data_IF_167250331575
#
_entry.id   IF_167250331575
#
_cell.length_a   1.000
_cell.length_b   1.000
_cell.length_c   1.000
_cell.angle_alpha   90.00
_cell.angle_beta   90.00
_cell.angle_gamma   90.00
#
_symmetry.space_group_name_H-M   'P 1'
#
loop_
_entity.id
_entity.type
_entity.pdbx_description
1 polymer ?
#
# COMPACT_ATOMS: atom_id res chain seq x y z
N UNK A 1 -0.16 -19.28 16.47
CA UNK A 1 -1.58 -19.15 15.74
C UNK A 1 -0.54 -19.31 14.37
N UNK A 2 -2.27 -19.43 13.76
CA UNK A 2 -1.69 -20.33 12.52
C UNK A 2 -1.10 -18.88 11.41
N UNK A 3 -0.07 -19.65 10.10
CA UNK A 3 0.80 -18.83 9.44
C UNK A 3 -0.52 -18.02 8.35
N UNK A 4 0.01 -16.71 7.71
CA UNK A 4 -1.01 -16.21 6.76
C UNK A 4 0.03 -15.69 5.79
N UNK A 5 -0.57 -16.21 4.43
CA UNK A 5 -0.20 -15.45 3.25
C UNK A 5 -0.57 -14.70 2.32
N UNK A 6 0.11 -13.52 3.03
CA UNK A 6 -0.28 -11.90 2.39
C UNK A 6 0.53 -11.89 1.07
N UNK A 7 -0.43 -11.83 -0.11
CA UNK A 7 -0.08 -11.69 -1.56
C UNK A 7 -0.02 -10.18 -1.87
N UNK A 8 0.83 -9.76 -2.27
CA UNK A 8 0.58 -8.25 -3.39
C UNK A 8 0.67 -8.59 -4.65
N UNK A 9 -0.24 -7.56 -5.09
CA UNK A 9 -0.47 -7.79 -6.87
C UNK A 9 -0.60 -6.96 -7.32
N UNK A 10 1.04 -6.20 -7.78
CA UNK A 10 1.30 -5.31 -9.27
C UNK A 10 0.86 -5.60 -10.42
N UNK A 11 1.32 -4.72 -11.63
CA UNK A 11 0.70 -4.99 -13.18
C UNK A 11 1.77 -6.33 -13.95
N UNK A 12 2.85 -5.88 -13.04
CA UNK A 12 4.00 -7.33 -13.40
C UNK A 12 4.38 -7.83 -12.88
N UNK A 13 4.38 -7.73 -11.47
CA UNK A 13 5.06 -8.73 -10.11
C UNK A 13 4.23 -9.26 -9.09
N UNK A 14 4.45 -10.16 -8.58
CA UNK A 14 3.48 -10.47 -7.39
C UNK A 14 4.46 -10.69 -6.13
N UNK A 15 4.12 -10.27 -5.45
CA UNK A 15 4.83 -9.93 -3.64
C UNK A 15 4.15 -11.20 -2.77
N UNK A 16 4.86 -12.27 -2.58
CA UNK A 16 4.20 -12.70 -0.94
C UNK A 16 5.06 -12.48 0.14
N UNK A 17 4.39 -12.90 1.57
CA UNK A 17 5.24 -12.68 2.79
C UNK A 17 3.99 -13.73 3.38
N UNK A 18 4.87 -15.05 4.01
CA UNK A 18 4.44 -15.57 4.74
C UNK A 18 4.42 -15.56 6.30
N UNK A 19 3.96 -15.45 7.14
CA UNK A 19 3.81 -14.80 8.38
C UNK A 19 2.42 -14.97 9.67
N UNK A 20 2.98 -14.18 10.62
CA UNK A 20 1.76 -14.20 11.54
C UNK A 20 1.82 -12.91 12.31
N UNK A 21 0.93 -12.19 12.58
CA UNK A 21 0.56 -11.02 13.02
C UNK A 21 1.51 -11.41 14.92
N UNK A 22 1.85 -10.30 15.85
CA UNK A 22 1.85 -10.10 16.51
C UNK A 22 1.36 -9.29 17.27
N UNK A 23 1.35 -9.06 18.65
CA UNK A 23 0.87 -7.85 19.12
C UNK A 23 0.94 -6.35 18.79
N UNK A 24 2.63 -5.94 18.37
CA UNK A 24 2.90 -4.81 18.14
C UNK A 24 3.45 -4.78 16.46
N UNK A 25 3.41 -5.54 15.75
CA UNK A 25 4.05 -5.92 14.75
C UNK A 25 3.90 -7.11 13.87
N UNK A 26 4.70 -8.00 13.21
CA UNK A 26 4.77 -9.43 12.32
C UNK A 26 6.29 -10.36 12.44
N UNK A 27 5.98 -11.68 12.22
CA UNK A 27 6.79 -12.22 11.92
C UNK A 27 6.62 -12.82 11.24
N UNK A 28 7.85 -12.56 10.14
CA UNK A 28 7.58 -13.14 8.08
C UNK A 28 8.46 -14.33 8.05
N UNK A 29 8.51 -15.21 8.03
CA UNK A 29 9.11 -16.69 7.83
C UNK A 29 9.63 -17.34 6.83
N UNK A 30 8.78 -16.41 5.27
CA UNK A 30 9.03 -16.59 3.96
C UNK A 30 8.92 -15.30 3.74
N UNK A 31 9.39 -15.02 1.95
CA UNK A 31 8.68 -13.93 1.56
C UNK A 31 9.38 -14.36 0.15
N UNK A 32 8.74 -14.02 -1.30
CA UNK A 32 9.01 -14.37 -2.25
C UNK A 32 8.25 -13.36 -3.29
N UNK A 33 9.18 -13.47 -4.34
CA UNK A 33 8.61 -12.62 -5.88
C UNK A 33 8.64 -13.47 -6.93
N UNK A 34 7.79 -12.89 -7.70
CA UNK A 34 8.37 -13.30 -9.06
C UNK A 34 7.47 -12.38 -10.57
N UNK A 35 7.66 -12.63 -11.64
CA UNK A 35 7.06 -11.61 -11.88
C UNK A 35 5.55 -12.55 -13.14
N UNK A 36 5.16 -11.73 -13.62
CA UNK A 36 3.57 -11.94 -13.96
C UNK A 36 3.48 -11.96 -15.25
N UNK A 37 2.59 -12.65 -15.99
CA UNK A 37 3.06 -12.22 -17.38
C UNK A 37 2.17 -11.02 -17.72
N UNK A 38 2.42 -10.48 -19.32
CA UNK A 38 2.58 -8.98 -19.24
C UNK A 38 0.49 -8.76 -19.38
N UNK A 39 -0.23 -7.82 -19.22
CA UNK A 39 -1.58 -7.50 -19.04
C UNK A 39 -2.44 -8.26 -18.53
N UNK A 40 -2.14 -9.28 -17.74
CA UNK A 40 -2.70 -10.20 -16.27
C UNK A 40 -3.86 -9.12 -15.65
N UNK A 41 -2.59 -8.14 -15.16
CA UNK A 41 -3.48 -7.39 -14.53
C UNK A 41 -3.55 -5.63 -14.24
N UNK A 42 -4.31 -4.92 -14.66
CA UNK A 42 -4.33 -3.35 -14.89
C UNK A 42 -5.24 -2.68 -14.01
N UNK A 43 -4.17 -1.32 -12.97
CA UNK A 43 -4.74 -1.18 -12.61
C UNK A 43 -5.76 -1.91 -11.18
N UNK A 44 -5.72 -2.99 -11.16
CA UNK A 44 -6.46 -3.68 -10.10
C UNK A 44 -7.35 -4.53 -10.39
N UNK A 45 -7.64 -4.77 -11.63
CA UNK A 45 -8.57 -5.27 -12.37
C UNK A 45 -7.92 -6.35 -13.00
N UNK A 46 -8.46 -7.70 -13.22
CA UNK A 46 -7.90 -8.35 -13.78
C UNK A 46 -8.23 -8.68 -15.17
N UNK A 47 -7.43 -8.98 -16.06
CA UNK A 47 -8.09 -8.34 -17.56
C UNK A 47 -7.52 -9.93 -18.32
N UNK A 48 -6.50 -10.75 -17.52
CA UNK A 48 -6.52 -12.73 -18.14
C UNK A 48 -5.92 -13.34 -17.39
N UNK A 49 -7.31 -14.00 -16.57
CA UNK A 49 -7.89 -14.91 -15.69
C UNK A 49 -6.95 -16.07 -15.67
N UNK A 50 -6.79 -17.07 -16.79
CA UNK A 50 -5.99 -18.14 -17.37
C UNK A 50 -4.56 -17.53 -16.86
N UNK A 51 -3.67 -16.76 -17.64
CA UNK A 51 -2.56 -16.61 -17.43
C UNK A 51 -2.27 -16.21 -16.39
N UNK A 52 -2.77 -15.37 -15.35
CA UNK A 52 -2.73 -14.90 -14.13
C UNK A 52 -2.93 -16.31 -13.14
N UNK A 53 -3.87 -16.93 -13.24
CA UNK A 53 -4.17 -18.29 -12.43
C UNK A 53 -3.15 -19.28 -12.99
N UNK A 54 -2.84 -19.19 -13.91
CA UNK A 54 -1.29 -20.60 -14.22
C UNK A 54 -0.40 -19.99 -13.60
N UNK A 55 0.00 -18.36 -13.61
CA UNK A 55 1.60 -18.02 -12.91
C UNK A 55 1.06 -17.98 -11.56
N UNK A 56 0.05 -18.09 -10.66
CA UNK A 56 -0.09 -18.13 -9.51
C UNK A 56 -0.09 -19.66 -8.89
N UNK A 57 -0.51 -20.42 -9.75
CA UNK A 57 -0.34 -21.53 -9.00
C UNK A 57 1.41 -22.30 -9.22
N UNK A 58 1.74 -21.68 -10.46
CA UNK A 58 3.16 -22.13 -10.12
C UNK A 58 4.02 -21.51 -9.34
N UNK A 59 4.31 -20.11 -9.26
CA UNK A 59 4.45 -19.31 -7.94
C UNK A 59 4.29 -20.19 -6.28
N UNK A 60 3.25 -20.78 -5.96
CA UNK A 60 2.41 -20.96 -4.97
C UNK A 60 3.36 -22.06 -4.67
N UNK A 61 3.51 -23.22 -6.11
CA UNK A 61 4.17 -24.31 -5.91
C UNK A 61 5.63 -24.34 -5.53
N UNK A 62 6.36 -23.59 -6.47
CA UNK A 62 7.62 -23.45 -6.45
C UNK A 62 8.14 -22.75 -5.36
N UNK A 63 7.27 -21.94 -4.90
CA UNK A 63 7.83 -21.15 -3.51
C UNK A 63 7.06 -22.13 -1.99
N UNK A 64 6.62 -23.13 -1.96
CA UNK A 64 5.95 -23.62 -1.20
C UNK A 64 5.17 -23.05 -0.41
N UNK A 65 4.45 -21.87 -0.59
CA UNK A 65 3.14 -20.96 -0.35
C UNK A 65 2.14 -21.60 0.55
N UNK A 66 1.83 -21.45 1.84
CA UNK A 66 0.43 -22.04 2.16
C UNK A 66 -0.50 -21.76 1.76
N UNK A 67 -1.44 -22.10 0.86
CA UNK A 67 -2.68 -21.71 0.31
C UNK A 67 -3.78 -21.96 1.91
N UNK A 68 -3.95 -22.37 2.69
CA UNK A 68 -5.53 -22.16 3.52
C UNK A 68 -5.33 -21.11 4.53
N UNK A 69 -4.86 -20.03 4.14
CA UNK A 69 -5.38 -18.61 4.74
C UNK A 69 -4.48 -17.53 3.74
N UNK A 70 -5.27 -16.75 2.64
CA UNK A 70 -4.36 -15.96 2.11
C UNK A 70 -4.93 -14.90 1.97
N UNK A 71 -4.60 -13.05 2.26
CA UNK A 71 -4.87 -12.33 2.63
C UNK A 71 -3.92 -11.58 0.87
N UNK A 72 -5.14 -10.88 -0.15
CA UNK A 72 -4.78 -10.48 -0.94
C UNK A 72 -4.49 -8.75 -0.75
N UNK A 73 -3.86 -8.33 -1.30
CA UNK A 73 -3.74 -6.60 -1.20
C UNK A 73 -3.46 -6.30 -3.01
N UNK A 74 -5.02 -5.59 -2.92
CA UNK A 74 -5.16 -5.19 -4.12
C UNK A 74 -5.14 -3.60 -3.81
N UNK A 75 -5.00 -2.90 -5.45
CA UNK A 75 -4.14 -1.39 -5.44
C UNK A 75 -5.04 -1.30 -6.57
N UNK A 76 -4.81 0.22 -7.15
CA UNK A 76 -5.32 0.53 -8.43
C UNK A 76 -5.79 1.39 -8.00
N UNK A 77 -6.64 2.51 -9.24
CA UNK A 77 -7.74 3.36 -9.35
C UNK A 77 -9.19 3.02 -9.12
N UNK A 78 -9.25 1.71 -9.18
CA UNK A 78 -10.51 0.75 -8.82
C UNK A 78 -11.40 0.95 -7.32
N UNK A 79 -10.02 1.65 -6.44
CA UNK A 79 -10.70 1.78 -4.95
C UNK A 79 -10.29 3.44 -4.57
N UNK A 80 -11.06 3.66 -4.62
CA UNK A 80 -12.04 5.34 -4.20
C UNK A 80 -11.94 5.32 -2.29
N UNK A 81 -10.39 5.85 -1.89
CA UNK A 81 -10.36 6.21 -0.65
C UNK A 81 -10.91 7.84 -0.22
N UNK A 82 -11.19 7.99 1.16
CA UNK A 82 -10.93 8.78 1.81
C UNK A 82 -10.56 8.81 3.32
N UNK A 83 -10.02 10.36 3.33
CA UNK A 83 -9.98 10.26 5.28
C UNK A 83 -11.24 11.33 5.27
N UNK A 84 -11.53 10.63 7.01
CA UNK A 84 -12.91 11.60 7.24
C UNK A 84 -12.79 11.33 8.77
N UNK A 85 -13.30 12.30 9.26
CA UNK A 85 -12.89 12.74 10.74
C UNK A 85 -14.35 12.63 10.91
N UNK A 86 -14.42 11.89 12.15
CA UNK A 86 -16.25 11.41 13.02
C UNK A 86 -16.17 11.40 14.17
N UNK A 87 -17.49 12.05 15.00
CA UNK A 87 -17.60 11.53 16.33
C UNK A 87 -17.48 10.24 16.88
N UNK A 88 -17.11 9.75 18.01
CA UNK A 88 -17.00 8.18 18.28
C UNK A 88 -19.04 7.97 17.76
N UNK A 89 -18.98 6.94 17.46
CA UNK A 89 -20.23 6.24 17.39
C UNK A 89 -19.79 4.68 17.11
N UNK A 90 -21.15 3.93 16.79
CA UNK A 90 -21.27 2.57 17.51
C UNK A 90 -20.78 2.17 15.73
N UNK A 91 -20.94 0.86 14.92
CA UNK A 91 -20.37 0.76 14.11
C UNK A 91 -21.51 0.54 13.03
N UNK A 92 -22.19 0.22 13.43
CA UNK A 92 -23.21 0.69 12.27
C UNK A 92 -23.96 2.19 11.96
N UNK A 93 -23.58 3.10 12.70
CA UNK A 93 -23.74 4.45 12.25
C UNK A 93 -22.63 4.93 11.84
N UNK A 94 -21.22 4.56 12.00
CA UNK A 94 -20.54 4.87 11.61
C UNK A 94 -20.10 4.29 9.72
N UNK A 95 -20.69 2.79 9.61
CA UNK A 95 -21.01 2.48 8.19
C UNK A 95 -22.02 3.32 7.43
N UNK A 96 -22.94 3.71 8.29
CA UNK A 96 -23.98 4.49 7.38
C UNK A 96 -23.61 5.77 6.95
N UNK A 97 -22.59 6.12 7.59
CA UNK A 97 -22.24 7.95 7.61
C UNK A 97 -20.96 7.79 6.24
N UNK A 98 -20.15 6.61 6.57
CA UNK A 98 -19.23 6.20 5.68
C UNK A 98 -19.82 5.85 4.39
N UNK A 99 -21.11 5.75 4.20
CA UNK A 99 -21.74 5.24 2.87
C UNK A 99 -21.91 5.92 2.00
N UNK A 100 -22.49 7.09 2.64
CA UNK A 100 -23.02 8.85 3.02
C UNK A 100 -22.30 9.37 1.94
N UNK A 101 -21.05 9.48 3.09
CA UNK A 101 -19.80 10.46 2.38
C UNK A 101 -19.23 10.21 1.26
N UNK A 102 -18.71 8.77 0.88
CA UNK A 102 -18.15 8.34 -0.18
C UNK A 102 -19.10 8.47 -1.26
N UNK A 103 -20.61 7.98 -1.22
CA UNK A 103 -21.21 8.45 -2.35
C UNK A 103 -21.98 9.97 -2.68
N UNK A 104 -21.41 11.15 -1.97
CA UNK A 104 -21.36 12.55 -2.16
C UNK A 104 -20.24 13.33 -3.27
N UNK A 105 -19.24 12.33 -3.18
CA UNK A 105 -18.01 13.01 -3.88
C UNK A 105 -17.45 12.36 -4.78
N UNK A 106 -18.14 11.79 -5.59
CA UNK A 106 -17.29 11.23 -6.99
C UNK A 106 -18.42 10.18 -7.78
N UNK A 107 -17.62 9.55 -8.51
CA UNK A 107 -18.62 8.70 -9.72
C UNK A 107 -19.64 8.03 -9.23
N UNK A 108 -20.76 7.84 -9.60
CA UNK A 108 -21.33 6.49 -9.32
C UNK A 108 -20.82 5.35 -9.82
N UNK A 109 -20.96 5.04 -8.20
CA UNK A 109 -20.13 3.35 -8.25
C UNK A 109 -21.43 2.07 -8.36
N UNK A 110 -21.23 1.48 -8.90
CA UNK A 110 -22.46 0.44 -8.73
C UNK A 110 -21.83 -0.67 -8.12
N UNK A 111 -23.17 -1.42 -7.56
CA UNK A 111 -23.01 -1.86 -6.29
C UNK A 111 -21.96 -1.80 -5.40
N UNK A 112 -21.67 -0.39 -4.70
CA UNK A 112 -20.60 -0.37 -3.78
C UNK A 112 -20.38 -1.39 -2.58
N UNK A 113 -19.01 -1.75 -2.60
CA UNK A 113 -18.76 -2.39 -1.32
C UNK A 113 -17.96 -1.07 -0.11
N UNK A 114 -18.06 -1.00 0.82
CA UNK A 114 -17.47 0.31 1.63
C UNK A 114 -17.15 -0.74 3.10
N UNK A 115 -15.98 0.55 3.34
CA UNK A 115 -14.98 -0.21 4.79
C UNK A 115 -14.21 0.86 4.85
N UNK A 116 -13.63 0.50 6.25
CA UNK A 116 -12.76 1.49 6.48
C UNK A 116 -11.40 1.05 7.20
N UNK A 117 -10.47 2.21 7.38
CA UNK A 117 -9.61 1.64 8.36
C UNK A 117 -9.27 2.96 9.46
N UNK A 118 -9.03 2.94 10.60
CA UNK A 118 -8.76 3.29 11.96
C UNK A 118 -7.51 4.27 11.42
N UNK A 119 -7.62 5.55 11.28
CA UNK A 119 -5.95 6.00 11.58
C UNK A 119 -5.64 6.76 12.27
N UNK A 120 -6.59 7.42 13.57
CA UNK A 120 -6.35 7.47 14.91
C UNK A 120 -7.82 8.24 15.46
N UNK A 121 -7.27 8.04 17.16
CA UNK A 121 -8.56 8.16 17.09
C UNK A 121 -8.00 9.34 19.16
N UNK A 122 -8.99 10.68 18.71
CA UNK A 122 -8.70 11.50 20.09
C UNK A 122 -9.88 11.26 21.22
N UNK A 123 -9.44 10.66 22.05
CA UNK A 123 -10.01 10.59 23.28
C UNK A 123 -10.53 11.85 23.87
N UNK A 124 -10.23 13.06 23.80
CA UNK A 124 -10.13 14.14 24.18
C UNK A 124 -11.63 14.82 23.27
N UNK A 125 -11.44 14.98 22.35
CA UNK A 125 -12.27 15.58 21.75
C UNK A 125 -13.58 14.25 21.11
N UNK A 126 -13.03 13.08 21.84
CA UNK A 126 -14.28 12.02 20.89
C UNK A 126 -14.22 11.37 19.27
N UNK A 127 -12.90 12.20 18.43
CA UNK A 127 -13.16 11.93 16.97
C UNK A 127 -12.24 11.23 16.77
N UNK A 128 -12.89 10.17 15.52
CA UNK A 128 -12.19 9.35 15.09
C UNK A 128 -11.86 9.42 13.49
N UNK A 129 -10.58 9.51 13.38
CA UNK A 129 -10.16 10.15 12.09
C UNK A 129 -9.49 8.95 11.09
N UNK A 130 -10.62 8.48 9.78
CA UNK A 130 -10.47 6.82 9.36
C UNK A 130 -10.59 7.25 8.03
N UNK A 131 -9.60 6.13 7.52
CA UNK A 131 -9.31 5.77 5.94
C UNK A 131 -10.54 5.47 5.47
N UNK A 132 -11.54 5.75 4.65
CA UNK A 132 -12.76 5.32 4.16
C UNK A 132 -12.59 4.78 2.69
N UNK A 133 -12.96 3.72 2.66
CA UNK A 133 -12.49 2.93 1.08
C UNK A 133 -14.07 2.70 0.31
N UNK A 134 -13.97 2.61 -0.73
CA UNK A 134 -15.09 2.39 -2.10
C UNK A 134 -14.97 1.65 -2.82
N UNK A 135 -15.39 0.54 -3.59
CA UNK A 135 -14.90 -0.49 -4.62
C UNK A 135 -16.12 -0.94 -4.97
N UNK A 136 -15.94 -1.34 -6.01
CA UNK A 136 -17.20 -1.76 -6.64
C UNK A 136 -16.99 -3.18 -6.85
N UNK A 137 -18.56 -3.67 -6.72
CA UNK A 137 -18.30 -5.11 -5.98
C UNK A 137 -17.82 -6.61 -7.17
N UNK A 138 -17.62 -5.87 -8.56
CA UNK A 138 -17.31 -7.00 -9.36
C UNK A 138 -15.96 -7.21 -9.11
N UNK A 139 -14.94 -6.04 -8.84
CA UNK A 139 -13.63 -5.80 -8.62
C UNK A 139 -13.20 -7.15 -7.32
N UNK A 140 -14.43 -7.14 -6.51
CA UNK A 140 -13.87 -8.11 -5.31
C UNK A 140 -14.09 -9.89 -5.51
N UNK A 141 -15.34 -9.54 -6.24
CA UNK A 141 -15.63 -10.81 -6.99
C UNK A 141 -14.30 -11.36 -7.96
N UNK A 142 -14.12 -10.59 -8.26
CA UNK A 142 -12.74 -10.98 -9.74
C UNK A 142 -11.55 -11.66 -8.58
N UNK A 143 -11.39 -11.24 -7.70
CA UNK A 143 -10.68 -11.77 -6.87
C UNK A 143 -10.66 -13.12 -5.74
N UNK A 144 -11.93 -13.04 -5.53
CA UNK A 144 -12.67 -14.25 -5.28
C UNK A 144 -12.46 -15.30 -6.66
N UNK A 145 -13.31 -15.02 -7.48
CA UNK A 145 -12.90 -15.95 -8.46
C UNK A 145 -11.32 -16.48 -8.66
N UNK A 146 -10.55 -15.68 -8.62
CA UNK A 146 -8.85 -15.63 -9.01
C UNK A 146 -8.66 -17.06 -8.05
N UNK A 147 -9.20 -16.36 -6.98
CA UNK A 147 -8.55 -17.30 -5.49
C UNK A 147 -9.01 -18.88 -5.44
N UNK A 148 -10.87 -19.20 -6.17
CA UNK A 148 -11.24 -20.10 -6.12
C UNK A 148 -10.34 -20.84 -7.68
N UNK A 149 -9.74 -20.31 -8.67
CA UNK A 149 -9.18 -20.88 -9.66
C UNK A 149 -8.47 -21.37 -9.41
N UNK A 150 -7.20 -20.56 -8.72
CA UNK A 150 -6.18 -20.96 -8.27
C UNK A 150 -6.36 -22.18 -6.76
N UNK A 151 -6.56 -22.34 -6.47
CA UNK A 151 -7.39 -22.77 -5.19
C UNK A 151 -6.68 -22.44 -3.81
N UNK A 152 -6.52 -21.65 -3.55
CA UNK A 152 -6.48 -20.99 -2.24
C UNK A 152 -7.57 -20.66 -1.77
N UNK A 153 -7.39 -20.16 0.10
CA UNK A 153 -8.54 -19.69 0.66
C UNK A 153 -8.62 -18.58 1.04
N UNK A 154 -9.42 -17.65 0.60
CA UNK A 154 -8.91 -16.26 0.83
C UNK A 154 -10.05 -15.86 1.77
N UNK A 155 -8.90 -14.88 2.73
CA UNK A 155 -8.89 -14.42 4.29
C UNK A 155 -9.82 -13.16 3.92
N UNK A 156 -9.34 -12.49 3.35
CA UNK A 156 -9.42 -11.03 3.36
C UNK A 156 -8.64 -10.90 2.04
N UNK A 157 -9.20 -9.43 1.60
CA UNK A 157 -8.86 -8.35 0.48
C UNK A 157 -8.61 -7.13 1.25
N UNK A 158 -7.59 -6.35 1.46
CA UNK A 158 -7.16 -5.32 2.02
C UNK A 158 -6.71 -4.17 0.69
N UNK A 159 -6.79 -2.78 1.10
CA UNK A 159 -6.37 -1.69 0.44
C UNK A 159 -5.02 -1.74 0.63
N UNK A 160 -4.19 -1.20 -0.50
CA UNK A 160 -2.50 -1.35 -0.66
C UNK A 160 -2.13 -0.52 0.37
N UNK A 161 -2.78 0.99 0.69
CA UNK A 161 -2.12 1.88 1.10
C UNK A 161 -2.32 1.74 2.65
N UNK A 162 -3.19 0.54 3.36
CA UNK A 162 -3.38 -0.15 4.87
C UNK A 162 -1.89 -0.57 5.25
N UNK A 163 -1.22 -1.05 4.32
CA UNK A 163 -0.14 -1.57 4.77
C UNK A 163 1.50 -1.17 4.99
N UNK A 164 1.39 -0.10 3.89
CA UNK A 164 2.61 1.31 4.56
C UNK A 164 1.88 1.95 5.81
N UNK A 165 0.63 2.18 5.62
CA UNK A 165 0.11 3.00 7.41
C UNK A 165 0.49 2.01 8.70
N UNK A 166 0.18 0.65 8.16
CA UNK A 166 0.58 -0.21 9.47
C UNK A 166 1.97 -0.43 9.96
N UNK A 167 2.61 -0.43 8.80
CA UNK A 167 4.39 -0.25 8.68
C UNK A 167 5.02 0.54 9.30
N UNK A 168 4.41 2.23 9.14
CA UNK A 168 5.20 3.46 9.59
C UNK A 168 4.66 3.26 11.18
N UNK A 169 3.82 2.90 11.39
CA UNK A 169 3.20 2.76 13.13
C UNK A 169 3.69 2.26 13.62
N UNK A 170 5.16 1.12 12.86
CA UNK A 170 5.75 0.27 13.66
C UNK A 170 7.17 0.58 13.96
N UNK A 171 7.44 1.96 13.58
CA UNK A 171 8.59 2.47 13.46
C UNK A 171 9.04 3.94 14.11
N UNK A 172 9.40 3.76 15.13
CA UNK A 172 9.61 4.90 16.14
C UNK A 172 10.05 6.28 15.32
N UNK A 173 11.25 6.14 14.60
CA UNK A 173 12.03 7.00 14.25
C UNK A 173 11.17 7.85 13.36
N UNK A 174 9.59 7.58 12.62
CA UNK A 174 8.96 7.81 11.47
C UNK A 174 7.92 8.31 12.30
N UNK A 175 7.46 8.23 13.57
CA UNK A 175 6.27 9.21 14.41
C UNK A 175 6.23 10.39 14.39
N UNK A 176 7.33 11.40 13.91
CA UNK A 176 7.61 12.49 15.02
C UNK A 176 8.05 13.15 13.03
N UNK A 177 8.67 12.61 12.30
CA UNK A 177 8.47 12.63 11.16
C UNK A 177 7.50 13.23 9.91
N UNK A 178 7.89 14.47 8.78
CA UNK A 178 6.84 14.86 8.51
C UNK A 178 7.56 14.17 7.17
N UNK A 179 7.27 13.03 6.32
CA UNK A 179 7.84 12.74 5.15
C UNK A 179 7.11 11.93 4.16
N UNK A 180 7.63 11.48 2.92
CA UNK A 180 6.94 11.14 1.58
C UNK A 180 7.65 9.69 1.69
N UNK A 181 6.41 8.18 1.59
CA UNK A 181 7.27 6.94 1.14
C UNK A 181 6.80 6.97 -0.29
N UNK A 182 7.86 7.17 -0.94
CA UNK A 182 8.06 6.28 -2.29
C UNK A 182 8.06 5.18 -2.63
N UNK A 183 6.68 4.56 -3.24
CA UNK A 183 6.49 3.01 -3.09
C UNK A 183 6.90 2.72 -5.06
N UNK A 184 7.82 2.36 -4.95
CA UNK A 184 7.93 1.71 -6.38
C UNK A 184 7.06 0.31 -6.76
N UNK A 185 6.44 0.34 -7.92
CA UNK A 185 5.61 -0.84 -8.16
C UNK A 185 5.59 -0.93 -9.48
N UNK A 186 6.56 -2.04 -10.32
CA UNK A 186 6.78 -1.52 -11.98
C UNK A 186 6.92 -0.32 -12.41
N UNK A 187 6.06 -0.35 -13.26
CA UNK A 187 6.18 1.58 -14.06
C UNK A 187 5.18 2.26 -12.95
N UNK A 188 4.59 2.37 -12.09
CA UNK A 188 4.02 2.79 -11.11
C UNK A 188 4.49 3.17 -10.03
N UNK A 189 4.56 4.27 -9.40
CA UNK A 189 4.97 4.85 -8.87
C UNK A 189 3.69 5.09 -7.36
N UNK A 190 3.80 5.24 -6.19
CA UNK A 190 3.03 5.59 -5.03
C UNK A 190 3.66 6.79 -3.87
N UNK A 191 3.00 7.72 -4.16
CA UNK A 191 3.73 8.56 -3.33
C UNK A 191 2.62 9.20 -2.27
N UNK A 192 3.27 8.47 -0.41
CA UNK A 192 2.05 8.78 0.09
C UNK A 192 3.17 9.94 1.17
N UNK A 193 2.31 10.29 1.58
CA UNK A 193 2.37 11.72 2.16
C UNK A 193 2.04 11.46 4.14
N UNK A 194 3.00 11.58 5.09
CA UNK A 194 2.89 11.30 6.21
C UNK A 194 3.35 12.50 7.29
N UNK A 195 2.52 12.92 7.92
CA UNK A 195 2.83 14.38 8.59
C UNK A 195 2.67 14.18 10.00
N UNK A 196 3.83 14.39 10.79
CA UNK A 196 4.01 13.43 12.02
C UNK A 196 3.40 12.16 12.52
N UNK A 197 4.19 11.28 11.35
CA UNK A 197 3.99 9.66 11.36
C UNK A 197 2.67 9.60 10.87
N UNK A 198 1.47 10.50 10.68
CA UNK A 198 0.14 10.04 10.85
C UNK A 198 -0.19 10.22 8.89
N UNK A 199 -0.77 9.19 8.02
CA UNK A 199 -0.85 9.44 6.75
C UNK A 199 -1.86 10.50 6.67
N UNK A 200 -1.80 11.37 5.39
CA UNK A 200 -2.59 12.75 5.03
C UNK A 200 -2.89 12.50 3.90
N UNK A 201 -2.11 11.68 2.75
CA UNK A 201 -2.19 11.93 1.25
C UNK A 201 -1.63 10.80 0.47
N UNK A 202 -2.32 10.70 0.10
CA UNK A 202 -1.56 9.72 -1.35
C UNK A 202 -1.85 10.58 -3.22
N UNK A 203 -0.55 9.84 -3.83
CA UNK A 203 -1.28 9.90 -5.28
C UNK A 203 -0.27 9.04 -5.73
N UNK A 204 -0.89 8.02 -6.68
CA UNK A 204 -0.72 7.18 -7.67
C UNK A 204 -0.34 7.43 -8.98
N UNK A 205 0.73 7.33 -9.51
CA UNK A 205 1.51 7.96 -11.05
C UNK A 205 1.96 6.58 -11.94
N UNK A 206 1.78 7.04 -13.02
CA UNK A 206 2.53 5.66 -13.93
C UNK A 206 3.94 6.79 -14.57
N UNK A 207 4.96 5.55 -14.33
CA UNK A 207 6.13 6.56 -14.91
C UNK A 207 6.63 6.31 -16.52
N UNK A 208 6.75 7.26 -17.21
CA UNK A 208 6.34 7.30 -18.76
C UNK A 208 8.05 6.95 -18.92
N UNK A 209 8.87 7.19 -18.32
CA UNK A 209 10.07 7.20 -18.63
C UNK A 209 10.64 5.54 -18.21
N UNK A 210 11.85 4.42 -18.21
CA UNK A 210 12.55 3.62 -18.38
C UNK A 210 12.92 3.53 -16.57
N UNK A 211 12.48 2.92 -15.51
CA UNK A 211 12.92 2.94 -14.23
C UNK A 211 14.75 2.91 -14.39
N UNK A 212 15.37 3.64 -13.41
CA UNK A 212 16.52 3.82 -13.25
C UNK A 212 17.38 4.28 -14.24
N UNK A 213 16.54 5.04 -15.02
CA UNK A 213 16.79 5.83 -16.00
C UNK A 213 16.94 7.89 -15.44
N UNK A 214 18.02 8.28 -16.04
CA UNK A 214 18.06 10.01 -16.18
C UNK A 214 16.70 10.69 -15.86
N UNK A 215 16.21 10.16 -16.82
CA UNK A 215 14.64 10.90 -17.38
C UNK A 215 13.88 10.65 -16.20
N UNK A 216 13.37 9.20 -15.56
CA UNK A 216 13.06 8.63 -14.59
C UNK A 216 12.78 9.75 -13.52
N UNK A 217 14.41 9.96 -13.36
CA UNK A 217 14.92 10.45 -11.74
C UNK A 217 14.34 12.05 -12.27
N UNK A 218 14.33 12.41 -13.06
CA UNK A 218 13.68 13.80 -13.16
C UNK A 218 12.08 13.75 -13.07
N UNK A 219 11.29 12.98 -13.63
CA UNK A 219 9.81 12.87 -13.62
C UNK A 219 9.38 12.51 -12.39
N UNK A 220 10.09 11.94 -11.55
CA UNK A 220 9.78 11.79 -10.15
C UNK A 220 10.03 12.52 -9.02
N UNK A 221 11.14 13.65 -9.59
CA UNK A 221 11.46 14.92 -8.83
C UNK A 221 9.74 15.69 -9.11
N UNK A 222 10.16 15.91 -10.37
CA UNK A 222 8.95 16.63 -10.44
C UNK A 222 7.33 16.74 -9.97
N UNK A 223 7.15 15.27 -9.95
CA UNK A 223 6.03 14.39 -9.01
C UNK A 223 6.32 15.13 -7.85
N UNK A 224 7.21 14.92 -6.94
CA UNK A 224 7.64 15.49 -5.40
C UNK A 224 7.14 16.66 -5.36
N UNK A 225 8.03 17.52 -6.30
CA UNK A 225 7.81 19.03 -6.16
C UNK A 225 5.70 19.40 -6.13
N UNK A 226 5.31 18.87 -7.12
CA UNK A 226 4.06 19.06 -7.14
C UNK A 226 3.08 18.75 -5.60
N UNK A 227 3.43 17.29 -5.45
CA UNK A 227 3.40 16.56 -3.67
C UNK A 227 3.81 18.11 -2.37
N UNK A 228 5.10 18.15 -2.76
CA UNK A 228 5.27 20.07 -1.62
C UNK A 228 4.79 20.84 -1.94
N UNK A 229 4.74 21.45 -3.41
CA UNK A 229 3.62 22.33 -3.07
C UNK A 229 1.97 22.13 -2.87
N UNK A 230 1.41 21.15 -2.97
CA UNK A 230 0.54 20.83 -2.16
C UNK A 230 0.28 20.72 -0.68
N UNK A 231 1.48 20.36 -0.22
CA UNK A 231 1.41 20.40 1.19
C UNK A 231 1.48 21.78 1.77
N UNK A 232 2.66 22.69 1.18
CA UNK A 232 2.82 23.58 1.46
C UNK A 232 1.49 24.47 0.95
N UNK A 233 0.40 24.58 0.60
CA UNK A 233 -0.69 25.29 -0.11
C UNK A 233 -1.89 24.70 0.98
N UNK A 234 -1.94 23.84 1.50
CA UNK A 234 -2.35 23.82 2.59
C UNK A 234 -2.41 23.68 3.75
N UNK A 235 -1.30 25.30 4.25
CA UNK A 235 -1.40 25.75 5.33
C UNK A 235 -0.36 24.84 6.30
N UNK A 236 -0.04 23.45 6.15
CA UNK A 236 0.27 22.51 7.05
C UNK A 236 1.90 23.60 7.92
N UNK A 237 2.15 23.64 9.16
CA UNK A 237 2.88 24.05 10.08
C UNK A 237 4.29 23.39 9.79
N UNK A 238 3.95 21.79 9.42
CA UNK A 238 5.27 20.66 9.13
C UNK A 238 6.09 20.82 7.86
N UNK A 239 7.06 20.75 7.50
CA UNK A 239 7.56 20.77 6.30
C UNK A 239 8.06 19.48 6.04
N UNK A 240 7.94 19.01 4.54
CA UNK A 240 8.62 17.62 3.70
C UNK A 240 9.85 17.54 4.04
N UNK A 241 10.69 16.99 4.86
CA UNK A 241 12.01 16.95 5.37
C UNK A 241 12.72 15.50 4.42
N UNK A 242 12.50 14.76 4.32
CA UNK A 242 12.39 13.26 4.03
C UNK A 242 11.64 12.22 2.91
N UNK A 243 12.33 11.98 1.97
CA UNK A 243 11.68 11.02 1.23
C UNK A 243 12.23 9.32 1.49
N UNK A 244 11.33 8.49 1.71
CA UNK A 244 12.03 7.03 1.80
C UNK A 244 11.13 6.39 1.03
N UNK A 245 11.96 5.96 0.37
CA UNK A 245 11.85 4.44 -0.95
C UNK A 245 11.60 3.51 -0.78
N UNK A 246 10.94 2.48 -1.24
CA UNK A 246 10.25 1.15 -0.74
C UNK A 246 9.61 0.65 -2.23
N UNK A 247 10.40 -0.59 -2.98
CA UNK A 247 10.36 -1.12 -3.96
C UNK A 247 11.20 -1.04 -4.56
N UNK A 248 12.22 0.09 -4.41
CA UNK A 248 13.52 0.53 -5.01
C UNK A 248 14.63 0.05 -5.54
N UNK A 249 15.05 0.12 -6.60
CA UNK A 249 16.42 -0.58 -6.73
C UNK A 249 18.11 0.30 -6.59
N UNK A 250 18.81 -0.16 -6.56
CA UNK A 250 20.07 0.34 -6.33
C UNK A 250 20.39 1.96 -7.60
N UNK A 251 19.87 1.53 -8.63
CA UNK A 251 20.03 2.55 -9.86
C UNK A 251 18.29 3.51 -9.82
N UNK A 252 17.64 2.79 -9.22
CA UNK A 252 16.01 4.03 -9.10
C UNK A 252 16.55 5.04 -7.67
N UNK A 253 17.72 4.45 -6.89
CA UNK A 253 17.82 5.70 -5.68
C UNK A 253 19.08 6.40 -6.32
N UNK A 254 20.06 5.97 -7.00
CA UNK A 254 21.00 6.68 -7.82
C UNK A 254 20.45 8.23 -8.81
N UNK A 255 19.23 7.36 -9.60
CA UNK A 255 18.80 8.81 -10.26
C UNK A 255 17.91 9.52 -9.98
N UNK A 256 17.18 8.97 -8.63
CA UNK A 256 16.68 10.07 -7.57
C UNK A 256 16.99 10.88 -7.01
N UNK A 257 18.22 10.79 -6.58
CA UNK A 257 18.90 11.63 -5.30
C UNK A 257 19.16 12.78 -5.89
N UNK A 258 19.78 13.45 -6.96
CA UNK A 258 20.07 14.97 -7.46
C UNK A 258 18.86 15.42 -7.29
N UNK A 259 17.76 14.78 -8.26
CA UNK A 259 16.04 15.96 -7.94
C UNK A 259 15.84 15.89 -6.50
N UNK A 260 15.73 14.89 -6.14
CA UNK A 260 15.15 15.27 -4.52
C UNK A 260 16.14 16.04 -3.73
N UNK A 261 17.53 16.20 -3.18
CA UNK A 261 18.57 16.92 -2.73
C UNK A 261 17.89 17.82 -3.38
N UNK A 262 17.94 18.73 -4.69
CA UNK A 262 17.12 19.79 -5.44
C UNK A 262 16.20 20.41 -4.66
N UNK A 263 15.57 19.53 -4.03
CA UNK A 263 14.02 19.90 -3.22
C UNK A 263 14.17 19.94 -2.20
N UNK A 264 15.40 20.05 -1.54
CA UNK A 264 15.66 19.99 -0.07
C UNK A 264 15.36 18.84 0.92
N UNK A 265 15.08 17.30 -0.04
CA UNK A 265 14.47 16.70 0.69
C UNK A 265 16.19 15.82 1.16
N UNK A 266 16.21 14.97 2.14
CA UNK A 266 16.81 13.94 2.59
C UNK A 266 16.18 12.71 1.88
N UNK A 267 17.44 11.76 1.27
CA UNK A 267 16.67 10.63 0.78
C UNK A 267 17.29 9.24 1.37
N UNK A 268 16.67 8.76 1.46
CA UNK A 268 16.56 7.68 2.61
C UNK A 268 16.00 6.31 1.71
N UNK A 269 15.96 4.83 2.11
CA UNK A 269 15.29 3.80 2.15
C UNK A 269 14.54 3.78 2.94
N UNK A 270 13.07 3.23 3.14
CA UNK A 270 12.43 2.88 3.68
C UNK A 270 12.68 2.16 5.29
N UNK A 271 12.94 2.45 6.74
CA UNK A 271 13.85 1.90 7.52
C UNK A 271 12.50 0.46 7.98
N UNK A 272 13.82 -0.25 8.37
CA UNK A 272 13.27 -1.27 8.86
C UNK A 272 12.23 -1.26 10.37
N UNK A 273 11.55 -2.11 10.70
CA UNK A 273 10.86 -1.73 11.71
C UNK A 273 11.24 -3.04 13.11
N UNK A 274 11.28 -1.99 14.16
CA UNK A 274 12.04 -2.79 15.38
C UNK A 274 11.13 -4.25 15.43
N UNK A 275 9.77 -3.76 15.56
CA UNK A 275 8.70 -5.19 15.38
C UNK A 275 8.26 -5.85 14.27
N UNK A 276 8.68 -5.38 13.27
CA UNK A 276 8.11 -6.61 12.07
C UNK A 276 9.74 -7.80 12.06
N UNK A 277 9.79 -8.83 12.36
CA UNK A 277 10.83 -9.68 11.84
C UNK A 277 10.86 -10.23 10.61
N UNK A 278 11.96 -10.16 10.02
CA UNK A 278 12.06 -10.45 8.32
C UNK A 278 13.07 -11.88 8.32
N UNK A 279 12.87 -12.39 7.33
CA UNK A 279 13.81 -13.91 6.94
C UNK A 279 15.54 -12.91 6.80
N UNK A 280 16.65 -13.34 7.06
CA UNK A 280 17.99 -13.08 6.55
C UNK A 280 17.85 -12.19 5.16
N UNK A 281 18.48 -11.59 5.40
CA UNK A 281 18.87 -10.76 3.94
C UNK A 281 17.35 -9.99 3.18
N UNK A 282 16.42 -9.88 3.85
CA UNK A 282 14.91 -9.49 3.22
C UNK A 282 15.17 -8.04 4.03
N UNK A 283 14.80 -6.86 3.36
CA UNK A 283 14.78 -5.47 4.13
C UNK A 283 12.82 -5.39 4.08
N UNK A 284 12.65 -4.57 5.12
CA UNK A 284 11.48 -4.15 4.54
C UNK A 284 10.52 -3.58 3.66
N UNK A 285 11.57 -2.90 3.52
CA UNK A 285 11.66 -1.70 1.79
C UNK A 285 11.14 -2.74 0.53
N UNK A 286 11.64 -3.49 0.67
CA UNK A 286 11.68 -4.65 -0.61
C UNK A 286 10.37 -5.46 -0.71
N UNK A 287 9.80 -5.67 0.65
CA UNK A 287 8.34 -6.38 0.50
C UNK A 287 6.91 -5.54 1.66
N UNK A 288 7.48 -4.24 1.61
CA UNK A 288 6.48 -3.29 2.23
C UNK A 288 5.08 -3.65 2.48
N UNK A 289 4.64 -4.04 1.24
CA UNK A 289 3.23 -4.05 1.13
C UNK A 289 2.60 -5.91 1.60
N UNK A 290 3.11 -6.75 1.20
CA UNK A 290 3.45 -8.07 1.83
C UNK A 290 3.19 -8.10 2.98
N UNK A 291 4.82 -7.62 3.52
CA UNK A 291 5.24 -7.69 4.78
C UNK A 291 4.00 -7.10 6.15
N UNK A 292 4.09 -5.37 5.43
CA UNK A 292 3.14 -4.32 6.36
C UNK A 292 1.59 -4.88 5.99
N UNK A 293 1.04 -5.45 5.35
CA UNK A 293 -0.34 -6.49 5.77
C UNK A 293 -0.26 -7.61 6.75
N UNK A 294 0.81 -8.21 7.14
CA UNK A 294 0.63 -9.04 7.96
C UNK A 294 0.98 -8.07 9.77
N UNK A 295 1.14 -7.14 9.60
CA UNK A 295 0.58 -6.26 10.91
C UNK A 295 -0.51 -6.51 11.44
N UNK A 296 -1.23 -6.56 12.61
CA UNK A 296 -1.93 -6.51 13.22
C UNK A 296 -3.18 -4.91 13.04
N UNK A 297 -4.01 -5.06 12.42
CA UNK A 297 -5.20 -3.55 12.55
C UNK A 297 -5.01 -2.57 13.50
#
# INVERSE_FOLDING_TARGET
>A
MALLTSLYLCSRTVYAAVGTPTGSGARVVAAAQTELPEGCLINGVITNEADLTAALKEFFTANKLPMNRVALIAGGSQFMHRILSLPAMSEKKRMAVLSHELASGGAEVKAPLDDYMLLSRDARTRVDTVLATRVEQRVIAGYDALAKAVGFKLYSIDLGLAAPIKAVRTIPDLQQKTFVLLQFDDDTISACLFVQGQYTYSTRSRLFNPRGSAESGTEIAQKLSGLIQFHTTSKSEHRIETVCFAGSTADDLAVCRPGCEALGLQVDRFPDSPTVRLPSGTALADVLYAAGNLIAR
#
